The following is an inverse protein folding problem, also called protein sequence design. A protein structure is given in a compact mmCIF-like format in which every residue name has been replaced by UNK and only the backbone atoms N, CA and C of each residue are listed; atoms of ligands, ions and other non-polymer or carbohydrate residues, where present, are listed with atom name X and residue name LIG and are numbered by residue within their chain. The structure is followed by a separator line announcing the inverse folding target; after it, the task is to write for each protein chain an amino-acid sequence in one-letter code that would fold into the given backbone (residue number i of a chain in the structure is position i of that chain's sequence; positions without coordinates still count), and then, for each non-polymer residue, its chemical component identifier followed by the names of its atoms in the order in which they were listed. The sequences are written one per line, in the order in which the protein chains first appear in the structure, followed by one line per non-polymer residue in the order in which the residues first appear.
data_IF_516370872545
#
_entry.id   IF_516370872545
#
_cell.length_a   1.000
_cell.length_b   1.000
_cell.length_c   1.000
_cell.angle_alpha   90.00
_cell.angle_beta   90.00
_cell.angle_gamma   90.00
#
_symmetry.space_group_name_H-M   'P 1'
#
loop_
_entity.id
_entity.type
_entity.pdbx_description
1 polymer ?
#
# COMPACT_ATOMS: atom_id res chain seq x y z
N UNK A 1 -2.99 -4.04 19.80
CA UNK A 1 -1.49 -3.82 20.43
C UNK A 1 -0.91 -4.45 19.62
N UNK A 2 0.71 -3.38 19.83
CA UNK A 2 1.97 -4.31 19.32
C UNK A 2 2.17 -6.13 19.58
N UNK A 3 2.97 -6.66 18.87
CA UNK A 3 3.06 -7.86 19.18
C UNK A 3 3.61 -8.28 20.41
N UNK A 4 2.77 -8.26 21.46
CA UNK A 4 3.98 -8.24 22.83
C UNK A 4 4.99 -9.65 22.71
N UNK A 5 4.58 -10.73 22.02
CA UNK A 5 5.80 -11.71 21.62
C UNK A 5 7.02 -11.05 21.59
N UNK A 6 7.27 -10.44 20.06
CA UNK A 6 8.07 -9.49 19.33
C UNK A 6 8.21 -8.66 20.21
N UNK A 7 8.22 -8.07 20.76
CA UNK A 7 8.86 -6.86 21.88
C UNK A 7 9.80 -7.68 23.11
N UNK A 8 9.30 -8.99 23.51
CA UNK A 8 9.52 -10.06 24.65
C UNK A 8 10.76 -10.60 24.14
N UNK A 9 11.04 -10.99 22.85
CA UNK A 9 11.78 -11.96 22.31
C UNK A 9 12.89 -11.19 21.53
N UNK A 10 12.38 -9.75 21.54
CA UNK A 10 13.44 -9.17 21.30
C UNK A 10 14.12 -8.24 22.58
N UNK A 11 13.45 -7.80 23.15
CA UNK A 11 13.88 -7.63 24.50
C UNK A 11 15.65 -8.31 25.16
N UNK A 12 16.53 -7.54 25.98
CA UNK A 12 17.70 -8.43 26.21
C UNK A 12 17.39 -9.45 26.79
N UNK A 13 16.30 -9.51 28.39
CA UNK A 13 17.12 -11.12 28.83
C UNK A 13 15.59 -12.20 28.01
N UNK A 14 14.86 -11.50 27.49
CA UNK A 14 14.04 -12.45 26.59
C UNK A 14 14.60 -12.71 25.09
N UNK A 15 15.60 -12.11 24.49
CA UNK A 15 16.49 -12.47 23.25
C UNK A 15 16.97 -13.64 23.45
N UNK A 16 18.15 -13.56 24.75
CA UNK A 16 18.56 -15.00 25.51
C UNK A 16 17.98 -15.84 25.29
N UNK A 17 16.63 -15.70 25.55
CA UNK A 17 16.09 -16.75 26.34
C UNK A 17 15.21 -17.65 24.59
N UNK A 18 14.60 -17.19 24.19
CA UNK A 18 14.20 -16.99 22.89
C UNK A 18 15.53 -17.74 21.68
N UNK A 19 16.49 -17.24 21.92
CA UNK A 19 17.17 -17.59 21.51
C UNK A 19 17.80 -19.18 21.36
N UNK A 20 17.98 -19.24 23.36
CA UNK A 20 18.05 -21.25 23.63
C UNK A 20 17.11 -21.74 23.28
N UNK A 21 16.17 -21.48 22.98
CA UNK A 21 14.39 -22.10 22.79
C UNK A 21 14.20 -22.15 20.98
N UNK A 22 15.09 -21.82 20.48
CA UNK A 22 14.71 -21.63 19.19
C UNK A 22 13.79 -21.31 18.32
N UNK A 23 13.11 -20.20 19.51
CA UNK A 23 11.48 -19.55 19.04
C UNK A 23 12.44 -18.45 18.33
N UNK A 24 11.00 -18.22 16.94
CA UNK A 24 11.00 -17.12 15.86
C UNK A 24 11.51 -15.33 16.66
N UNK A 25 12.29 -14.92 16.07
CA UNK A 25 12.68 -13.99 16.46
C UNK A 25 12.43 -12.79 15.46
N UNK A 26 11.13 -12.20 14.84
CA UNK A 26 11.01 -11.39 13.82
C UNK A 26 11.22 -9.93 14.42
N UNK A 27 12.01 -9.43 13.43
CA UNK A 27 12.47 -7.94 13.24
C UNK A 27 11.44 -7.09 13.49
N UNK A 28 11.69 -5.98 14.58
CA UNK A 28 10.80 -5.01 14.71
C UNK A 28 10.82 -3.74 13.41
N UNK A 29 9.57 -3.95 12.56
CA UNK A 29 10.14 -3.02 11.71
C UNK A 29 9.90 -1.79 11.72
N UNK A 30 10.80 -0.70 11.08
CA UNK A 30 10.88 0.66 10.78
C UNK A 30 9.48 0.92 10.35
N UNK A 31 8.81 1.72 10.97
CA UNK A 31 7.84 2.08 10.70
C UNK A 31 7.42 4.18 11.05
N UNK A 32 6.74 4.89 9.85
CA UNK A 32 7.01 6.21 9.71
C UNK A 32 6.94 6.96 11.25
N UNK A 33 7.18 7.85 11.86
CA UNK A 33 7.15 8.34 12.52
C UNK A 33 7.86 10.14 12.29
N UNK A 34 6.89 11.04 12.70
CA UNK A 34 7.25 12.50 12.14
C UNK A 34 8.61 12.96 12.59
N UNK A 35 9.37 13.47 11.59
CA UNK A 35 10.28 14.07 11.66
C UNK A 35 11.56 13.17 12.14
N UNK A 36 11.49 11.78 11.61
CA UNK A 36 12.75 10.74 10.87
C UNK A 36 12.95 11.05 9.63
N UNK A 37 14.36 10.72 9.33
CA UNK A 37 14.95 10.51 8.04
C UNK A 37 14.13 9.37 7.14
N UNK A 38 13.94 10.31 5.79
CA UNK A 38 13.44 9.26 5.04
C UNK A 38 14.26 8.37 5.09
N UNK A 39 15.59 7.55 4.66
CA UNK A 39 16.62 6.73 5.08
C UNK A 39 17.43 7.05 6.20
N UNK A 40 18.22 5.88 6.77
CA UNK A 40 19.69 5.99 7.47
C UNK A 40 20.53 4.61 6.95
N UNK A 41 21.40 5.19 6.50
CA UNK A 41 22.47 5.27 5.57
C UNK A 41 22.75 5.40 4.59
N UNK A 42 23.24 4.92 3.28
CA UNK A 42 23.78 5.55 2.28
C UNK A 42 22.72 4.56 1.49
N UNK A 43 22.22 5.50 0.18
CA UNK A 43 21.16 4.46 -0.88
C UNK A 43 22.28 4.06 -2.08
N UNK A 44 22.33 3.27 -2.50
CA UNK A 44 23.15 2.84 -3.67
C UNK A 44 22.32 2.56 -4.84
N UNK A 45 22.39 3.11 -5.88
CA UNK A 45 21.55 2.82 -6.85
C UNK A 45 22.81 2.49 -8.22
N UNK A 46 22.44 1.61 -8.80
CA UNK A 46 22.66 0.58 -8.96
C UNK A 46 22.09 0.65 -11.14
N UNK A 47 22.60 0.53 -11.92
CA UNK A 47 22.10 0.80 -13.40
C UNK A 47 23.29 1.53 -13.97
N UNK A 48 23.79 1.24 -15.45
CA UNK A 48 24.17 2.11 -16.16
C UNK A 48 23.58 2.70 -16.87
N UNK A 49 22.79 3.21 -16.95
CA UNK A 49 21.48 3.64 -17.74
C UNK A 49 20.90 5.66 -17.31
N UNK A 50 21.00 6.15 -18.48
CA UNK A 50 20.57 7.70 -18.08
C UNK A 50 19.45 7.62 -17.03
N UNK A 51 18.11 7.03 -17.05
CA UNK A 51 17.49 6.91 -15.94
C UNK A 51 17.94 6.69 -14.29
N UNK A 52 19.23 5.97 -14.39
CA UNK A 52 19.49 5.76 -13.18
C UNK A 52 20.57 7.10 -12.84
N UNK A 53 21.16 7.28 -13.84
CA UNK A 53 22.02 8.97 -13.19
C UNK A 53 21.16 9.71 -13.12
N UNK A 54 19.97 9.96 -13.38
CA UNK A 54 19.21 10.97 -13.60
C UNK A 54 17.92 10.78 -11.61
N UNK A 55 17.50 9.03 -11.36
CA UNK A 55 17.35 9.28 -10.20
C UNK A 55 18.15 9.60 -9.17
N UNK A 56 19.80 9.35 -9.22
CA UNK A 56 20.50 9.19 -8.34
C UNK A 56 20.89 10.70 -7.95
N UNK A 57 21.34 11.69 -9.22
CA UNK A 57 21.40 13.29 -9.25
C UNK A 57 20.01 13.71 -8.26
N UNK A 58 18.59 13.12 -8.51
CA UNK A 58 17.23 13.72 -8.05
C UNK A 58 17.13 12.94 -6.33
N UNK A 59 17.97 12.48 -6.00
CA UNK A 59 17.67 11.50 -4.87
C UNK A 59 18.70 11.90 -3.72
N UNK A 60 19.83 12.88 -4.61
CA UNK A 60 20.93 13.71 -3.98
C UNK A 60 20.55 14.84 -3.61
N UNK A 61 19.29 15.73 -4.70
CA UNK A 61 18.71 16.25 -3.96
C UNK A 61 17.99 16.60 -2.93
N UNK A 62 17.16 15.52 -2.80
CA UNK A 62 16.66 15.10 -1.43
C UNK A 62 17.41 15.11 0.03
N UNK A 63 18.69 15.39 -0.17
CA UNK A 63 20.06 15.73 0.84
C UNK A 63 20.09 14.22 1.12
N UNK A 64 19.95 13.25 0.48
CA UNK A 64 20.40 11.63 1.14
C UNK A 64 21.44 11.43 0.80
N UNK A 65 22.22 10.26 1.11
CA UNK A 65 23.87 9.84 0.66
C UNK A 65 23.62 9.00 -0.34
N UNK A 66 23.71 9.27 -1.53
CA UNK A 66 23.69 8.60 -2.82
C UNK A 66 24.83 8.25 -3.45
N UNK A 67 25.05 6.75 -3.85
CA UNK A 67 26.44 5.94 -4.21
C UNK A 67 26.08 5.65 -5.67
N UNK A 68 26.78 5.32 -6.36
CA UNK A 68 26.50 4.68 -7.80
C UNK A 68 27.62 3.04 -8.03
N UNK A 69 28.09 2.71 -6.69
CA UNK A 69 29.16 1.40 -6.96
C UNK A 69 28.12 0.67 -5.23
N UNK A 70 28.94 -0.35 -5.16
CA UNK A 70 28.83 -0.79 -3.91
C UNK A 70 29.85 0.05 -2.73
N UNK A 71 29.50 -0.33 -1.87
CA UNK A 71 30.52 0.65 -0.82
C UNK A 71 30.86 -0.40 0.24
N UNK A 72 32.46 -0.65 0.20
CA UNK A 72 32.85 -2.10 1.09
C UNK A 72 32.66 -1.46 2.57
N UNK A 73 32.48 -2.21 4.00
CA UNK A 73 32.39 -1.89 4.72
C UNK A 73 31.49 -0.57 5.60
N UNK A 74 30.57 -0.30 4.80
CA UNK A 74 29.36 0.65 5.33
C UNK A 74 28.34 -0.03 4.88
N UNK A 75 27.02 0.32 6.36
CA UNK A 75 25.95 -0.23 6.59
C UNK A 75 25.07 0.77 5.51
N UNK A 76 24.39 0.53 4.22
CA UNK A 76 23.15 0.67 3.66
C UNK A 76 21.70 0.91 4.44
N UNK A 77 21.14 2.16 3.88
CA UNK A 77 20.12 2.14 4.12
C UNK A 77 19.32 1.98 3.16
N UNK A 78 19.54 1.67 1.71
CA UNK A 78 18.56 0.94 0.37
C UNK A 78 19.63 0.59 -0.77
N UNK A 79 19.18 -0.32 -1.59
CA UNK A 79 19.89 -0.42 -3.04
C UNK A 79 18.18 -0.09 -4.31
N UNK A 80 18.95 0.54 -4.92
CA UNK A 80 17.70 0.64 -5.73
C UNK A 80 18.65 0.04 -7.13
N UNK A 81 18.11 -0.77 -8.32
CA UNK A 81 18.31 -1.53 -9.35
C UNK A 81 17.51 -0.56 -10.28
N UNK A 82 18.59 0.06 -11.31
CA UNK A 82 17.23 0.45 -12.64
C UNK A 82 17.68 0.07 -13.71
N UNK A 83 16.70 -1.27 -13.88
CA UNK A 83 16.76 -2.20 -15.28
C UNK A 83 15.80 -1.87 -16.21
N UNK A 84 15.74 -0.39 -16.78
CA UNK A 84 14.67 0.12 -17.42
C UNK A 84 15.10 -0.05 -18.72
N UNK A 85 16.02 -0.34 -19.15
CA UNK A 85 16.90 -0.49 -20.57
C UNK A 85 17.33 -1.97 -21.15
N UNK A 86 16.53 -3.17 -19.99
CA UNK A 86 17.30 -4.61 -19.74
C UNK A 86 16.76 -4.81 -20.82
N UNK A 87 16.80 -5.34 -22.30
CA UNK A 87 16.40 -6.39 -23.31
C UNK A 87 16.58 -7.77 -23.81
N UNK A 88 17.36 -7.98 -22.99
CA UNK A 88 17.79 -9.36 -23.21
C UNK A 88 18.20 -10.12 -21.86
N UNK A 89 17.78 -11.55 -21.33
CA UNK A 89 17.76 -11.73 -19.67
C UNK A 89 19.56 -11.93 -19.44
N UNK A 90 20.45 -11.94 -20.07
CA UNK A 90 21.67 -11.87 -19.99
C UNK A 90 22.08 -10.68 -18.96
N UNK A 91 21.45 -9.17 -19.15
CA UNK A 91 21.78 -7.80 -19.23
C UNK A 91 21.54 -7.91 -17.74
N UNK A 92 20.55 -9.02 -16.98
CA UNK A 92 20.40 -8.72 -15.66
C UNK A 92 21.84 -9.55 -15.04
N UNK A 93 22.91 -9.50 -15.36
CA UNK A 93 23.45 -10.85 -14.60
C UNK A 93 24.50 -9.39 -13.73
N UNK A 94 25.55 -8.27 -14.72
CA UNK A 94 25.59 -6.99 -14.20
C UNK A 94 25.04 -6.57 -12.72
N UNK A 95 24.00 -5.59 -12.82
CA UNK A 95 23.16 -5.03 -11.89
C UNK A 95 22.71 -6.00 -10.87
N UNK A 96 22.36 -7.33 -11.17
CA UNK A 96 21.94 -8.30 -9.96
C UNK A 96 23.14 -8.11 -8.80
N UNK A 97 24.13 -8.98 -9.96
CA UNK A 97 25.48 -9.76 -9.03
C UNK A 97 26.52 -8.02 -8.12
N UNK A 98 25.96 -7.09 -8.75
CA UNK A 98 26.23 -5.74 -7.99
C UNK A 98 25.37 -5.66 -6.56
N UNK A 99 24.42 -5.71 -6.30
CA UNK A 99 23.07 -5.65 -5.93
C UNK A 99 23.99 -6.83 -4.79
N UNK A 100 24.01 -7.93 -5.25
CA UNK A 100 24.60 -9.37 -4.50
C UNK A 100 25.62 -8.87 -3.70
N UNK A 101 26.89 -7.96 -3.80
CA UNK A 101 27.48 -7.82 -3.13
C UNK A 101 27.58 -6.86 -2.14
N UNK A 102 26.04 -6.20 -1.87
CA UNK A 102 26.27 -5.41 -1.12
C UNK A 102 24.83 -5.89 -0.22
N UNK A 103 24.23 -6.86 -0.45
CA UNK A 103 23.34 -7.11 0.15
C UNK A 103 23.25 -7.41 1.79
N UNK A 104 25.07 -7.93 1.97
CA UNK A 104 25.16 -8.04 3.41
C UNK A 104 25.17 -6.99 4.14
N UNK A 105 25.16 -6.01 3.70
CA UNK A 105 25.34 -4.47 3.90
C UNK A 105 24.23 -3.95 4.23
N UNK A 106 23.02 -4.09 3.74
CA UNK A 106 21.16 -3.56 4.43
C UNK A 106 21.26 -3.56 5.85
N UNK A 107 21.12 -2.21 6.16
CA UNK A 107 20.34 -2.06 7.80
C UNK A 107 19.40 -2.79 7.69
N UNK A 108 18.78 -3.08 9.29
CA UNK A 108 17.93 -3.80 9.74
C UNK A 108 16.41 -2.61 9.40
N UNK A 109 15.69 -3.43 8.20
CA UNK A 109 14.73 -2.05 7.76
C UNK A 109 15.28 -2.14 6.79
N UNK A 110 16.01 -1.92 5.73
CA UNK A 110 16.76 -1.54 4.53
C UNK A 110 15.28 -1.67 3.61
N UNK A 111 16.01 -1.32 2.26
CA UNK A 111 14.77 -1.34 0.97
C UNK A 111 15.99 -1.80 -0.25
N UNK A 112 15.00 -2.96 -0.77
CA UNK A 112 15.59 -2.94 -2.07
C UNK A 112 14.38 -2.10 -3.41
N UNK A 113 14.93 -1.97 -3.76
CA UNK A 113 13.92 -1.40 -4.84
C UNK A 113 14.39 -1.94 -6.66
N UNK A 114 13.67 -1.95 -7.41
CA UNK A 114 13.65 -1.76 -8.91
C UNK A 114 12.74 -1.21 -9.70
N UNK A 115 13.45 -0.40 -10.64
CA UNK A 115 13.02 -0.27 -11.64
C UNK A 115 13.03 -0.50 -12.99
N UNK A 116 11.37 -0.77 -13.43
CA UNK A 116 11.92 -1.82 -14.89
C UNK A 116 10.64 -1.22 -15.58
N UNK A 117 10.61 -2.05 -16.78
CA UNK A 117 9.54 -1.83 -17.89
C UNK A 117 8.86 -2.92 -17.90
N UNK A 118 7.14 -2.99 -18.41
CA UNK A 118 6.21 -3.79 -18.37
C UNK A 118 7.01 -4.82 -19.41
N UNK A 119 6.57 -6.14 -19.82
CA UNK A 119 7.08 -7.07 -20.21
C UNK A 119 5.91 -7.17 -21.34
N UNK A 120 4.65 -6.84 -21.03
CA UNK A 120 3.35 -6.21 -22.22
C UNK A 120 3.60 -5.52 -22.93
N UNK A 121 4.98 -4.44 -23.01
CA UNK A 121 5.13 -3.64 -23.50
C UNK A 121 6.64 -4.04 -24.32
N UNK A 122 7.47 -5.27 -24.14
CA UNK A 122 8.25 -5.50 -25.29
C UNK A 122 7.73 -5.84 -26.94
N UNK A 123 9.48 -5.11 -27.44
CA UNK A 123 8.97 -5.47 -28.86
C UNK A 123 9.50 -6.80 -29.14
N UNK A 124 9.89 -7.41 -28.23
CA UNK A 124 10.99 -8.54 -28.52
C UNK A 124 10.66 -9.74 -27.35
N UNK A 125 10.37 -11.17 -27.95
CA UNK A 125 10.88 -11.98 -27.22
C UNK A 125 11.42 -11.97 -25.74
N UNK A 126 12.88 -11.65 -26.19
CA UNK A 126 13.92 -11.83 -25.49
C UNK A 126 13.50 -10.67 -24.58
N UNK A 127 13.08 -9.31 -25.02
CA UNK A 127 12.89 -7.90 -24.16
C UNK A 127 11.87 -8.67 -22.93
N UNK A 128 10.85 -9.21 -23.62
CA UNK A 128 9.40 -9.69 -22.91
C UNK A 128 9.78 -10.88 -21.58
N UNK A 129 10.88 -11.22 -22.10
CA UNK A 129 11.76 -12.56 -20.73
C UNK A 129 12.24 -11.56 -19.81
N UNK A 130 13.11 -10.71 -20.27
CA UNK A 130 14.21 -10.10 -19.60
C UNK A 130 13.24 -9.17 -18.52
N UNK A 131 12.77 -8.34 -18.88
CA UNK A 131 11.59 -7.43 -18.09
C UNK A 131 10.55 -8.68 -17.49
N UNK A 132 10.47 -9.93 -17.46
CA UNK A 132 9.53 -10.51 -16.47
C UNK A 132 10.32 -11.42 -15.65
N UNK A 133 11.64 -11.13 -15.99
CA UNK A 133 12.78 -12.48 -15.67
C UNK A 133 12.90 -11.12 -13.98
N UNK A 134 12.40 -9.82 -14.03
CA UNK A 134 12.49 -8.56 -12.89
C UNK A 134 11.76 -9.10 -11.71
N UNK A 135 10.38 -9.57 -12.47
CA UNK A 135 9.79 -9.67 -10.96
C UNK A 135 9.71 -10.92 -10.35
N UNK A 136 9.94 -12.08 -10.88
CA UNK A 136 10.72 -13.25 -10.16
C UNK A 136 11.71 -13.26 -9.52
N UNK A 137 12.78 -12.58 -10.23
CA UNK A 137 13.75 -11.76 -9.19
C UNK A 137 13.50 -10.90 -7.94
N UNK A 138 12.98 -10.54 -8.01
CA UNK A 138 12.78 -9.72 -7.13
C UNK A 138 11.97 -9.90 -5.87
N UNK A 139 10.68 -10.69 -6.21
CA UNK A 139 10.06 -11.37 -5.30
C UNK A 139 10.58 -12.36 -4.60
N UNK A 140 11.84 -13.07 -5.63
CA UNK A 140 12.70 -14.26 -4.68
C UNK A 140 13.97 -13.57 -3.71
N UNK A 141 14.16 -12.56 -4.62
CA UNK A 141 15.50 -11.54 -2.86
C UNK A 141 14.83 -11.00 -2.09
N UNK A 142 12.88 -10.47 -2.56
CA UNK A 142 12.41 -9.92 -1.01
C UNK A 142 11.87 -11.46 -0.09
N UNK A 143 12.25 -12.37 -0.35
CA UNK A 143 11.98 -13.71 0.63
C UNK A 143 13.64 -14.06 1.03
N UNK A 144 14.36 -13.79 0.76
CA UNK A 144 15.84 -13.60 0.74
C UNK A 144 16.45 -12.47 2.09
N UNK A 145 15.66 -11.67 1.85
CA UNK A 145 16.39 -10.43 2.73
C UNK A 145 15.40 -10.50 4.38
N UNK A 146 16.87 -10.27 5.20
CA UNK A 146 16.78 -10.35 6.69
C UNK A 146 15.91 -9.10 7.16
N UNK A 147 15.86 -9.22 8.74
CA UNK A 147 15.67 -7.93 9.61
C UNK A 147 14.80 -7.11 9.28
N UNK A 148 13.88 -7.35 8.80
CA UNK A 148 12.47 -6.72 8.04
C UNK A 148 12.74 -5.68 6.86
N UNK A 149 14.15 -6.11 6.41
CA UNK A 149 14.09 -5.33 5.39
C UNK A 149 12.94 -5.55 4.07
N UNK A 150 12.20 -5.21 3.18
CA UNK A 150 11.70 -5.33 1.70
C UNK A 150 11.97 -4.78 0.46
N UNK A 151 12.06 -5.82 0.03
CA UNK A 151 11.98 -5.72 -1.60
C UNK A 151 10.55 -5.13 -2.83
N UNK A 152 10.69 -4.28 -3.47
CA UNK A 152 9.72 -3.17 -4.04
C UNK A 152 9.77 -3.05 -5.52
N UNK A 153 8.88 -3.02 -6.04
CA UNK A 153 9.14 -2.20 -7.43
C UNK A 153 8.62 -1.56 -8.09
N UNK A 154 9.07 -0.32 -8.89
CA UNK A 154 8.35 0.50 -9.69
C UNK A 154 7.98 -0.14 -11.04
N UNK A 155 7.31 -0.30 -11.99
CA UNK A 155 6.82 -0.46 -12.99
C UNK A 155 7.01 0.84 -14.06
N UNK A 156 8.05 1.30 -14.78
CA UNK A 156 7.40 2.49 -15.98
C UNK A 156 7.15 1.91 -17.18
N UNK A 157 5.97 2.72 -17.72
CA UNK A 157 4.91 1.97 -18.10
C UNK A 157 4.78 3.36 -19.33
N UNK A 158 4.81 2.93 -20.72
CA UNK A 158 4.44 4.17 -21.65
C UNK A 158 5.99 4.96 -21.53
N UNK A 159 5.52 6.51 -21.30
CA UNK A 159 6.76 7.27 -21.72
C UNK A 159 7.06 7.85 -20.42
N UNK A 160 6.63 7.02 -19.50
CA UNK A 160 7.61 7.39 -18.01
C UNK A 160 8.41 7.13 -17.76
N UNK A 161 8.98 7.47 -17.00
CA UNK A 161 10.72 7.50 -16.76
C UNK A 161 11.05 7.50 -15.07
N UNK A 162 12.41 7.27 -14.58
CA UNK A 162 12.39 7.40 -13.43
C UNK A 162 12.81 8.56 -12.57
N UNK A 163 12.15 9.79 -13.28
CA UNK A 163 12.10 10.93 -12.59
C UNK A 163 10.49 11.85 -12.75
N UNK A 164 9.67 10.71 -13.68
CA UNK A 164 8.41 11.26 -12.94
C UNK A 164 7.94 11.21 -11.97
N UNK A 165 6.79 12.00 -11.80
CA UNK A 165 6.79 12.95 -10.37
C UNK A 165 6.20 11.62 -9.70
N UNK A 166 5.16 10.31 -10.34
CA UNK A 166 4.97 9.64 -9.54
C UNK A 166 5.50 8.12 -9.65
N UNK A 167 6.28 8.02 -10.14
CA UNK A 167 7.78 7.49 -10.22
C UNK A 167 8.57 7.73 -8.96
N UNK A 168 8.75 8.90 -8.83
CA UNK A 168 9.67 9.63 -7.65
C UNK A 168 8.72 9.53 -6.34
N UNK A 169 6.94 9.95 -6.36
CA UNK A 169 6.58 9.29 -5.50
C UNK A 169 6.30 7.79 -4.91
N UNK A 170 6.45 7.46 -5.59
CA UNK A 170 6.37 5.24 -5.17
C UNK A 170 8.05 5.04 -4.63
N UNK A 171 8.72 5.53 -5.59
CA UNK A 171 10.68 5.36 -4.68
C UNK A 171 10.53 5.90 -3.49
N UNK A 172 9.79 7.24 -3.18
CA UNK A 172 9.86 7.73 -1.94
C UNK A 172 8.98 6.93 -0.41
N UNK A 173 8.36 6.64 -1.16
CA UNK A 173 7.18 5.79 -0.72
C UNK A 173 7.64 4.48 -0.19
N UNK A 174 8.61 3.54 -0.84
CA UNK A 174 9.25 2.65 -0.63
C UNK A 174 10.48 2.41 -0.05
N UNK A 175 11.57 3.68 -0.12
CA UNK A 175 12.34 3.82 0.94
C UNK A 175 12.07 4.23 1.78
N UNK A 176 11.13 4.99 2.57
CA UNK A 176 10.63 5.90 3.86
C UNK A 176 9.63 4.56 5.21
N UNK A 177 9.60 4.38 5.85
CA UNK A 177 8.78 3.49 7.30
C UNK A 177 7.51 3.82 6.78
N UNK A 178 6.46 4.42 5.86
CA UNK A 178 5.31 4.07 5.20
C UNK A 178 4.90 2.62 4.41
N UNK A 179 6.17 2.65 4.01
CA UNK A 179 5.92 1.18 3.64
C UNK A 179 6.51 -0.54 4.29
N UNK A 180 6.28 -0.19 5.36
CA UNK A 180 6.76 -1.49 6.26
C UNK A 180 6.56 -2.96 6.38
N UNK A 181 5.06 -2.84 6.01
CA UNK A 181 4.17 -3.81 5.53
C UNK A 181 4.14 -4.28 3.63
N UNK A 182 4.71 -3.05 2.93
CA UNK A 182 4.46 -3.71 1.64
C UNK A 182 5.64 -4.39 1.02
N UNK A 183 5.63 -5.69 0.35
CA UNK A 183 7.04 -6.36 0.28
C UNK A 183 6.51 -7.54 -0.76
N UNK A 184 7.57 -7.59 -1.89
CA UNK A 184 7.50 -8.40 -2.71
C UNK A 184 6.45 -7.81 -4.19
N UNK A 185 6.02 -6.40 -3.60
CA UNK A 185 4.98 -6.10 -4.65
C UNK A 185 5.59 -5.19 -5.56
N UNK A 186 4.59 -4.32 -6.62
CA UNK A 186 5.17 -3.66 -7.52
C UNK A 186 3.94 -2.21 -7.51
N UNK A 187 4.17 -1.38 -8.37
CA UNK A 187 3.86 -0.57 -8.41
C UNK A 187 3.73 0.02 -9.77
N UNK A 188 2.84 -0.09 -10.80
CA UNK A 188 3.19 0.03 -12.13
C UNK A 188 2.54 2.27 -12.29
N UNK A 189 3.82 3.12 -12.65
CA UNK A 189 3.49 4.58 -13.30
C UNK A 189 3.17 4.49 -14.95
N UNK A 190 1.92 4.62 -15.19
CA UNK A 190 1.29 4.27 -16.33
C UNK A 190 1.37 6.07 -17.16
N UNK A 191 1.24 7.13 -16.50
CA UNK A 191 1.30 8.24 -16.80
C UNK A 191 2.37 9.64 -16.28
N UNK A 192 2.91 10.59 -16.59
CA UNK A 192 3.57 11.84 -15.83
C UNK A 192 2.29 12.82 -14.87
N UNK A 193 1.12 12.37 -14.92
CA UNK A 193 0.21 12.82 -14.17
C UNK A 193 0.77 13.25 -12.65
N UNK A 194 0.37 13.66 -11.83
CA UNK A 194 0.79 13.86 -10.40
C UNK A 194 2.02 14.91 -10.02
N UNK A 195 2.10 15.34 -9.02
CA UNK A 195 3.35 16.24 -8.22
C UNK A 195 3.60 15.85 -6.88
N UNK A 196 4.86 16.06 -6.68
CA UNK A 196 5.66 16.24 -5.42
C UNK A 196 5.15 16.82 -4.58
N UNK A 197 4.83 16.76 -3.61
CA UNK A 197 4.04 17.68 -2.62
C UNK A 197 5.43 18.61 -2.08
N UNK A 198 5.08 19.95 -1.93
CA UNK A 198 5.87 20.56 -1.38
C UNK A 198 6.08 20.56 -0.17
N UNK A 199 5.84 20.07 0.82
CA UNK A 199 5.79 19.61 2.15
C UNK A 199 5.82 17.81 2.12
N UNK A 200 7.19 17.23 2.43
CA UNK A 200 6.76 15.92 2.14
C UNK A 200 6.16 15.35 3.68
N UNK A 201 6.03 16.36 4.46
CA UNK A 201 5.74 15.31 5.62
C UNK A 201 4.25 15.58 5.61
N UNK A 202 3.74 16.72 4.79
CA UNK A 202 2.07 17.09 4.43
C UNK A 202 1.50 16.90 3.24
N UNK A 203 2.08 15.14 2.79
CA UNK A 203 1.32 15.11 1.28
C UNK A 203 0.16 15.63 1.14
N UNK A 204 -1.06 15.46 1.51
CA UNK A 204 -2.70 15.58 1.71
C UNK A 204 -3.11 17.22 1.82
N UNK A 205 -1.85 18.06 2.03
CA UNK A 205 -2.63 19.18 2.78
C UNK A 205 -3.21 19.85 1.88
N UNK A 206 -4.66 20.62 2.59
CA UNK A 206 -5.36 21.11 1.24
C UNK A 206 -6.44 20.46 0.92
N UNK A 207 -6.51 18.99 0.87
CA UNK A 207 -7.25 18.13 0.85
C UNK A 207 -8.39 17.44 1.56
N UNK A 208 -9.81 17.58 1.27
CA UNK A 208 -10.82 17.20 1.68
C UNK A 208 -10.43 15.83 1.74
N UNK A 209 -11.06 14.59 2.17
CA UNK A 209 -11.13 13.16 2.70
C UNK A 209 -12.23 12.98 3.00
N UNK A 210 -12.55 11.33 2.35
CA UNK A 210 -13.82 10.82 2.92
C UNK A 210 -13.30 9.57 3.76
N UNK A 211 -13.58 8.98 4.70
CA UNK A 211 -13.24 7.31 4.83
C UNK A 211 -14.65 6.68 5.58
N UNK A 212 -14.76 5.58 4.59
CA UNK A 212 -15.64 4.71 5.13
C UNK A 212 -15.64 3.78 6.21
N UNK A 213 -16.75 3.44 7.13
CA UNK A 213 -16.18 2.33 8.21
C UNK A 213 -15.40 3.16 9.49
N UNK A 214 -15.09 4.88 9.30
CA UNK A 214 -14.21 5.04 9.98
C UNK A 214 -14.14 5.11 11.60
N UNK A 215 -15.35 4.60 12.47
CA UNK A 215 -15.62 4.24 13.74
C UNK A 215 -14.69 3.55 14.49
N UNK A 216 -14.12 3.07 13.80
CA UNK A 216 -12.46 2.10 14.22
C UNK A 216 -11.73 1.06 13.93
N UNK A 217 -11.15 0.68 14.39
CA UNK A 217 -9.82 -0.47 13.59
C UNK A 217 -9.17 0.35 12.53
N UNK A 218 -9.09 -0.40 11.17
CA UNK A 218 -8.47 0.37 10.08
C UNK A 218 -9.49 1.53 9.98
N UNK A 219 -10.46 1.50 9.84
CA UNK A 219 -10.80 3.00 9.07
C UNK A 219 -10.51 3.97 9.93
N UNK A 220 -10.41 4.10 11.46
CA UNK A 220 -9.70 5.26 12.35
C UNK A 220 -8.72 5.41 11.71
N UNK A 221 -7.58 4.29 11.80
CA UNK A 221 -6.56 3.99 11.55
C UNK A 221 -5.93 5.53 10.26
N UNK A 222 -6.97 5.30 9.29
CA UNK A 222 -6.41 5.64 8.23
C UNK A 222 -7.16 7.11 8.19
N UNK A 223 -8.50 7.12 8.82
CA UNK A 223 -8.63 9.04 9.52
C UNK A 223 -7.67 9.91 9.93
N UNK A 224 -6.93 8.82 11.13
CA UNK A 224 -5.42 9.63 11.78
C UNK A 224 -4.31 9.54 10.94
N UNK A 225 -4.27 8.51 9.84
CA UNK A 225 -2.61 8.95 9.07
C UNK A 225 -3.01 9.85 7.81
N UNK A 226 -4.08 10.23 7.39
CA UNK A 226 -4.78 11.31 6.09
C UNK A 226 -4.33 12.34 6.86
N UNK A 227 -4.94 12.63 8.14
CA UNK A 227 -5.31 14.17 9.42
C UNK A 227 -3.30 14.58 9.95
N UNK A 228 -2.72 13.65 9.76
CA UNK A 228 -1.60 13.85 9.89
C UNK A 228 -0.71 14.12 8.66
N UNK A 229 -1.19 13.82 7.82
CA UNK A 229 -1.02 14.13 6.47
C UNK A 229 -1.53 15.13 5.51
N UNK A 230 -2.26 15.89 6.32
CA UNK A 230 -2.74 17.38 6.44
C UNK A 230 -4.27 17.67 5.65
N UNK A 231 -4.59 16.28 5.35
CA UNK A 231 -6.27 16.32 4.71
C UNK A 231 -7.02 16.60 5.90
N UNK A 232 -8.23 17.30 5.50
CA UNK A 232 -9.72 17.66 5.94
C UNK A 232 -10.72 16.35 6.12
N UNK A 233 -10.99 15.15 7.01
CA UNK A 233 -11.50 14.62 7.32
C UNK A 233 -12.77 14.70 7.34
N UNK A 234 -13.68 13.66 6.67
CA UNK A 234 -14.98 13.05 6.38
C UNK A 234 -14.84 11.90 6.87
N UNK A 235 -15.50 11.52 8.04
CA UNK A 235 -15.84 10.12 8.83
C UNK A 235 -17.01 10.02 8.45
N UNK A 236 -17.38 8.51 8.03
CA UNK A 236 -18.73 8.09 7.57
C UNK A 236 -18.78 6.58 8.20
N UNK A 237 -19.73 6.58 9.56
CA UNK A 237 -20.09 5.28 9.57
C UNK A 237 -21.73 4.99 9.69
N UNK A 238 -21.97 4.23 10.22
CA UNK A 238 -23.48 3.93 10.31
C UNK A 238 -24.04 4.46 11.88
N UNK A 239 -25.55 4.86 12.04
CA UNK A 239 -25.41 5.65 13.00
C UNK A 239 -25.92 4.91 14.42
N UNK A 240 -25.49 3.71 14.53
CA UNK A 240 -25.12 3.14 15.68
C UNK A 240 -23.91 2.64 15.95
N UNK A 241 -22.81 3.61 15.11
CA UNK A 241 -21.32 3.38 15.52
C UNK A 241 -21.28 4.91 15.74
N UNK A 242 -22.49 5.94 15.78
CA UNK A 242 -22.08 7.24 15.65
C UNK A 242 -21.21 7.70 17.41
N UNK A 243 -21.33 6.68 18.41
CA UNK A 243 -20.34 7.67 19.27
C UNK A 243 -18.83 7.67 19.30
N UNK A 244 -18.85 5.85 18.96
CA UNK A 244 -17.21 5.73 18.37
C UNK A 244 -16.49 6.37 17.04
N UNK A 245 -17.77 7.07 16.45
CA UNK A 245 -17.61 8.24 15.05
C UNK A 245 -17.17 9.19 15.64
N UNK A 246 -17.94 9.89 16.44
CA UNK A 246 -17.45 11.21 17.30
C UNK A 246 -16.23 11.14 17.57
N UNK A 247 -15.65 9.92 18.31
CA UNK A 247 -14.16 10.11 19.10
C UNK A 247 -13.11 10.52 18.51
N UNK A 248 -13.42 9.18 17.08
CA UNK A 248 -12.15 9.57 16.02
C UNK A 248 -12.13 10.71 15.33
N UNK A 249 -13.56 11.92 15.01
CA UNK A 249 -13.61 13.23 14.79
C UNK A 249 -13.13 13.93 15.41
N UNK A 250 -13.16 13.80 16.71
CA UNK A 250 -12.32 14.81 17.47
C UNK A 250 -11.12 14.87 17.33
N UNK A 251 -10.43 13.38 17.55
CA UNK A 251 -8.72 13.01 17.47
C UNK A 251 -8.66 13.91 16.28
N UNK A 252 -9.31 13.29 15.44
CA UNK A 252 -8.79 14.12 13.81
C UNK A 252 -9.15 15.44 13.44
N UNK A 253 -10.10 15.96 14.46
CA UNK A 253 -10.65 17.77 13.75
C UNK A 253 -11.64 17.66 12.56
N UNK A 254 -12.21 16.11 12.36
CA UNK A 254 -12.94 16.25 11.45
C UNK A 254 -14.31 16.42 11.32
N UNK A 255 -15.53 16.06 10.25
CA UNK A 255 -16.34 15.91 10.57
C UNK A 255 -17.41 14.84 10.66
N UNK A 256 -18.75 14.33 10.88
CA UNK A 256 -19.32 13.48 11.11
C UNK A 256 -20.22 13.57 10.39
N UNK A 257 -20.37 12.04 9.08
CA UNK A 257 -21.40 12.11 8.71
C UNK A 257 -22.17 10.19 9.19
N UNK A 258 -23.19 10.66 9.63
CA UNK A 258 -24.03 8.86 9.93
C UNK A 258 -24.78 8.78 8.62
N UNK A 259 -24.51 7.47 8.15
CA UNK A 259 -25.27 7.23 6.88
C UNK A 259 -25.12 5.62 6.88
N UNK A 260 -25.71 4.52 6.39
CA UNK A 260 -25.61 3.34 5.90
C UNK A 260 -24.88 3.57 4.15
N UNK A 261 -24.21 3.52 4.23
CA UNK A 261 -23.40 3.32 2.62
C UNK A 261 -24.26 2.62 1.74
N UNK A 262 -24.78 1.34 1.67
CA UNK A 262 -25.48 0.79 1.13
C UNK A 262 -26.72 1.47 0.70
N UNK A 263 -27.21 2.47 1.22
CA UNK A 263 -28.37 3.18 0.81
C UNK A 263 -28.48 4.04 -0.43
N UNK A 264 -29.41 4.40 -1.01
CA UNK A 264 -29.29 4.60 -2.30
C UNK A 264 -28.88 5.98 -2.25
N UNK A 265 -29.00 6.93 -1.23
CA UNK A 265 -28.25 8.57 -1.73
C UNK A 265 -27.05 8.28 -0.76
N UNK A 266 -26.46 7.28 -0.56
CA UNK A 266 -25.75 7.19 -0.02
C UNK A 266 -23.88 8.47 -0.19
N UNK A 267 -23.87 8.01 -1.50
CA UNK A 267 -23.41 9.00 -2.53
C UNK A 267 -23.55 10.51 -2.28
N UNK A 268 -25.01 10.71 -2.95
CA UNK A 268 -25.07 12.25 -2.88
C UNK A 268 -25.19 12.97 -1.51
N UNK A 269 -25.51 11.98 -0.58
CA UNK A 269 -25.30 12.63 0.90
C UNK A 269 -23.95 12.99 1.14
N UNK A 270 -22.84 12.19 0.67
CA UNK A 270 -21.64 12.50 1.18
C UNK A 270 -20.73 13.80 0.26
N UNK A 271 -21.47 13.55 -1.20
CA UNK A 271 -21.16 14.96 -1.57
C UNK A 271 -21.60 16.22 -1.30
N UNK A 272 -22.73 15.95 -0.90
CA UNK A 272 -23.54 17.60 0.27
C UNK A 272 -22.65 17.57 1.35
N UNK A 273 -22.46 16.57 1.88
CA UNK A 273 -21.84 17.02 3.17
C UNK A 273 -20.53 17.94 3.08
N UNK A 274 -19.66 17.46 2.08
CA UNK A 274 -17.96 17.45 1.49
C UNK A 274 -18.38 19.15 1.40
N UNK A 275 -18.87 19.20 0.31
CA UNK A 275 -19.48 20.46 -0.48
C UNK A 275 -20.15 21.60 0.35
N UNK A 276 -20.84 21.48 1.67
CA UNK A 276 -21.81 21.84 2.61
C UNK A 276 -20.80 22.14 3.43
N UNK A 277 -19.46 21.55 4.05
CA UNK A 277 -18.92 21.75 4.91
C UNK A 277 -17.11 22.67 4.62
N UNK A 278 -16.92 21.98 3.54
CA UNK A 278 -15.88 22.50 3.18
C UNK A 278 -15.70 23.06 1.43
N UNK A 279 -16.54 23.08 0.81
CA UNK A 279 -16.74 23.85 -0.61
C UNK A 279 -16.33 22.59 -1.87
N UNK A 280 -15.56 21.39 -1.41
CA UNK A 280 -14.81 20.30 -2.24
C UNK A 280 -14.88 19.21 -1.86
N UNK A 281 -14.78 17.67 -2.23
CA UNK A 281 -13.96 16.92 -2.46
C UNK A 281 -13.31 16.22 -3.03
N UNK A 282 -11.96 16.05 -2.63
CA UNK A 282 -10.85 15.47 -3.40
C UNK A 282 -10.40 13.68 -3.65
N UNK A 283 -10.74 13.22 -2.35
CA UNK A 283 -10.03 12.06 -1.61
C UNK A 283 -11.12 10.94 -1.25
N UNK A 284 -12.00 9.76 -1.84
CA UNK A 284 -12.72 8.83 -0.89
C UNK A 284 -12.28 7.63 -0.87
N UNK A 285 -12.39 7.35 0.85
CA UNK A 285 -11.77 5.68 0.95
C UNK A 285 -12.93 4.73 0.97
N UNK A 286 -13.21 3.78 0.55
CA UNK A 286 -13.66 2.75 0.49
C UNK A 286 -13.24 1.53 1.36
N UNK A 287 -13.36 2.11 3.16
CA UNK A 287 -12.87 1.12 3.90
C UNK A 287 -13.99 0.22 4.81
N UNK A 288 -15.07 0.58 4.51
CA UNK A 288 -16.17 -0.13 5.38
C UNK A 288 -16.35 -1.37 4.78
N UNK A 289 -16.55 -2.35 5.44
CA UNK A 289 -16.89 -4.03 5.41
C UNK A 289 -17.32 -4.63 5.96
N UNK A 290 -17.82 -5.94 5.88
CA UNK A 290 -18.04 -7.19 6.75
C UNK A 290 -17.49 -8.33 5.74
N UNK A 291 -17.49 -9.47 7.28
CA UNK A 291 -17.56 -10.60 6.89
C UNK A 291 -18.47 -11.75 7.52
N UNK A 292 -18.89 -12.43 6.45
CA UNK A 292 -19.85 -13.53 7.20
C UNK A 292 -19.99 -14.67 7.02
N UNK A 293 -18.25 -15.24 7.54
CA UNK A 293 -17.81 -16.67 6.81
C UNK A 293 -18.92 -17.79 7.13
N UNK A 294 -19.17 -18.59 6.44
CA UNK A 294 -20.24 -19.59 6.61
C UNK A 294 -19.02 -20.58 5.22
N UNK A 295 -18.96 -22.05 4.65
CA UNK A 295 -18.89 -23.03 3.93
C UNK A 295 -19.99 -22.43 3.57
N UNK A 296 -20.25 -22.27 1.69
CA UNK A 296 -21.25 -22.38 0.42
C UNK A 296 -22.45 -23.30 0.87
N UNK A 297 -21.92 -24.60 0.79
CA UNK A 297 -23.10 -25.62 1.13
C UNK A 297 -23.84 -25.15 2.22
N UNK A 298 -23.68 -24.22 3.44
CA UNK A 298 -24.19 -23.74 4.37
C UNK A 298 -24.79 -22.53 4.32
N UNK A 299 -24.35 -21.61 3.47
CA UNK A 299 -24.33 -20.32 3.25
C UNK A 299 -25.88 -19.84 2.94
N UNK A 300 -26.85 -18.89 3.58
CA UNK A 300 -28.08 -18.52 3.21
C UNK A 300 -27.79 -16.97 2.43
N UNK A 301 -29.13 -16.78 2.08
CA UNK A 301 -29.11 -15.44 1.03
C UNK A 301 -28.66 -14.47 1.94
N UNK A 302 -29.13 -14.52 2.91
CA UNK A 302 -29.06 -13.40 4.30
C UNK A 302 -26.84 -12.87 4.48
N UNK A 303 -26.87 -13.84 4.31
CA UNK A 303 -24.87 -13.71 4.90
C UNK A 303 -24.55 -13.21 3.18
N UNK A 304 -25.13 -14.17 2.07
CA UNK A 304 -24.42 -13.59 0.98
C UNK A 304 -24.79 -12.25 0.31
N UNK A 305 -26.05 -11.67 0.32
CA UNK A 305 -25.98 -10.33 0.06
C UNK A 305 -25.99 -9.35 1.31
N UNK A 306 -25.62 -9.55 2.49
CA UNK A 306 -25.90 -8.35 3.38
C UNK A 306 -23.44 -8.16 2.88
N UNK A 307 -22.79 -9.82 2.72
CA UNK A 307 -21.28 -9.05 2.19
C UNK A 307 -21.40 -8.36 0.61
N UNK A 308 -21.79 -8.88 0.01
CA UNK A 308 -22.06 -8.46 -1.74
C UNK A 308 -22.74 -6.88 -1.47
N UNK A 309 -23.77 -6.50 -0.76
CA UNK A 309 -24.36 -5.00 -1.13
C UNK A 309 -23.30 -4.21 -0.36
N UNK A 310 -22.82 -4.77 1.06
CA UNK A 310 -21.43 -3.39 1.82
C UNK A 310 -20.68 -3.25 1.22
N UNK A 311 -20.04 -4.46 0.92
CA UNK A 311 -18.23 -4.49 0.41
C UNK A 311 -17.77 -3.91 -0.92
N UNK A 312 -19.19 -4.12 -2.14
CA UNK A 312 -18.98 -4.26 -3.81
C UNK A 312 -20.38 -2.87 -3.82
N UNK A 313 -21.51 -3.63 -3.56
CA UNK A 313 -22.06 -2.68 -4.43
C UNK A 313 -22.41 -1.58 -4.20
N UNK A 314 -22.30 -1.48 -2.65
CA UNK A 314 -22.81 0.21 -1.90
C UNK A 314 -20.87 1.33 -2.98
N UNK A 315 -19.98 0.85 -3.14
CA UNK A 315 -19.08 1.19 -3.81
C UNK A 315 -19.22 1.53 -4.90
N UNK A 316 -19.92 0.75 -6.00
CA UNK A 316 -20.22 0.79 -7.08
C UNK A 316 -21.35 1.92 -7.33
N UNK A 317 -22.56 2.18 -6.34
CA UNK A 317 -23.26 2.87 -6.42
C UNK A 317 -23.34 4.43 -6.08
N UNK A 318 -21.98 4.48 -5.27
CA UNK A 318 -21.47 5.70 -4.25
C UNK A 318 -20.17 6.39 -5.79
N UNK A 319 -19.54 5.13 -6.76
CA UNK A 319 -18.59 5.95 -7.43
C UNK A 319 -19.55 6.32 -8.79
N UNK A 320 -20.76 5.59 -8.66
CA UNK A 320 -21.77 6.22 -9.98
C UNK A 320 -21.87 7.61 -9.72
N UNK A 321 -22.44 8.22 -8.66
CA UNK A 321 -22.49 9.42 -7.84
C UNK A 321 -21.61 10.33 -7.95
N UNK A 322 -20.05 9.81 -7.60
CA UNK A 322 -19.09 10.76 -7.36
C UNK A 322 -18.44 10.97 -8.58
N UNK A 323 -18.88 10.09 -10.01
CA UNK A 323 -18.21 10.47 -11.15
C UNK A 323 -19.73 11.21 -11.64
N UNK A 324 -21.01 11.22 -11.54
CA UNK A 324 -21.65 12.07 -11.99
C UNK A 324 -21.41 13.58 -11.71
N UNK A 325 -20.89 13.51 -10.47
CA UNK A 325 -21.02 15.29 -10.13
C UNK A 325 -19.57 15.88 -9.99
N UNK A 326 -19.92 17.39 -10.31
CA UNK A 326 -19.32 18.32 -10.70
C UNK A 326 -18.38 18.98 -9.39
N UNK A 327 -18.71 18.20 -8.41
CA UNK A 327 -17.86 18.78 -6.97
C UNK A 327 -16.40 17.38 -7.30
N UNK A 328 -16.18 16.69 -7.98
CA UNK A 328 -15.48 15.60 -7.38
C UNK A 328 -14.66 15.42 -9.02
N UNK A 329 -14.27 16.53 -10.04
CA UNK A 329 -13.49 16.43 -10.82
C UNK A 329 -12.55 16.97 -11.59
N UNK A 330 -11.39 17.49 -10.37
CA UNK A 330 -10.32 18.28 -10.08
C UNK A 330 -9.44 17.27 -9.75
N UNK A 331 -8.83 16.13 -10.38
CA UNK A 331 -8.20 15.45 -9.58
C UNK A 331 -8.30 14.60 -8.86
N UNK A 332 -9.26 14.04 -8.85
CA UNK A 332 -10.20 13.09 -7.64
C UNK A 332 -9.45 11.91 -7.13
N UNK A 333 -9.02 11.32 -6.35
CA UNK A 333 -8.82 10.03 -5.79
C UNK A 333 -9.71 9.22 -4.99
N UNK A 334 -9.74 7.61 -5.42
CA UNK A 334 -10.60 7.12 -4.91
C UNK A 334 -9.47 5.63 -4.25
N UNK A 335 -9.74 5.23 -3.01
CA UNK A 335 -9.02 4.02 -2.60
C UNK A 335 -9.89 3.55 -1.94
N UNK A 336 -9.77 1.82 -2.47
CA UNK A 336 -10.60 0.79 -1.60
C UNK A 336 -9.79 -0.03 -1.56
N UNK A 337 -10.53 -0.76 -0.40
CA UNK A 337 -9.43 -1.61 0.46
C UNK A 337 -10.26 -3.17 0.01
N UNK A 338 -9.55 -4.22 -0.91
CA UNK A 338 -9.51 -5.43 -1.19
C UNK A 338 -9.28 -6.41 -0.14
N UNK A 339 -8.70 -7.27 -0.23
CA UNK A 339 -8.01 -8.30 0.40
C UNK A 339 -7.22 -9.03 -0.26
N UNK A 340 -6.61 -9.71 0.52
CA UNK A 340 -5.56 -11.17 -0.49
C UNK A 340 -6.61 -12.37 -0.33
N UNK A 341 -7.69 -12.35 0.41
CA UNK A 341 -8.61 -13.28 0.27
C UNK A 341 -9.63 -13.52 -1.29
N UNK A 342 -9.88 -12.14 -1.56
CA UNK A 342 -10.02 -11.85 -2.96
C UNK A 342 -9.28 -12.48 -4.23
N UNK A 343 -8.20 -12.46 -3.70
CA UNK A 343 -6.89 -13.16 -5.05
C UNK A 343 -6.50 -14.36 -4.62
N UNK A 344 -6.71 -14.96 -3.50
CA UNK A 344 -6.70 -16.54 -3.55
C UNK A 344 -7.37 -17.34 -3.26
N UNK A 345 -8.45 -16.51 -2.72
CA UNK A 345 -9.55 -17.88 -2.13
C UNK A 345 -9.20 -17.47 -0.46
N UNK A 346 -10.28 -18.16 0.02
CA UNK A 346 -10.19 -18.52 1.88
C UNK A 346 -10.84 -19.57 2.10
N UNK A 347 -11.20 -20.68 2.53
CA UNK A 347 -11.92 -21.28 3.12
C UNK A 347 -13.38 -20.78 3.53
N UNK A 348 -14.32 -20.79 3.55
CA UNK A 348 -15.78 -20.78 4.46
C UNK A 348 -15.72 -18.57 4.23
N UNK A 349 -15.19 -18.31 2.64
CA UNK A 349 -15.50 -17.11 2.56
C UNK A 349 -15.23 -16.95 1.21
N UNK A 350 -16.32 -17.80 0.59
CA UNK A 350 -16.83 -17.22 -1.22
C UNK A 350 -17.63 -16.13 -1.31
N UNK A 351 -18.47 -15.65 -0.32
CA UNK A 351 -18.99 -14.65 -0.86
C UNK A 351 -17.82 -12.94 -0.70
N UNK A 352 -17.29 -12.96 0.37
CA UNK A 352 -16.00 -12.43 0.66
C UNK A 352 -15.06 -12.15 -0.20
N UNK A 353 -14.52 -13.41 -0.49
CA UNK A 353 -13.15 -13.65 -1.88
C UNK A 353 -14.09 -12.83 -2.88
N UNK A 354 -15.19 -13.16 -3.19
CA UNK A 354 -16.23 -12.66 -4.36
C UNK A 354 -16.28 -11.15 -4.72
N UNK A 355 -16.75 -10.48 -2.78
CA UNK A 355 -16.83 -8.98 -2.91
C UNK A 355 -15.57 -8.28 -3.34
N UNK A 356 -14.31 -8.69 -2.96
CA UNK A 356 -13.01 -8.52 -2.62
C UNK A 356 -12.10 -8.64 -3.53
N UNK A 357 -12.48 -9.30 -4.53
CA UNK A 357 -11.75 -10.09 -5.88
C UNK A 357 -13.26 -9.02 -7.15
N UNK A 358 -14.41 -8.57 -6.87
CA UNK A 358 -14.69 -7.59 -7.32
C UNK A 358 -14.93 -6.02 -7.28
N UNK A 359 -14.32 -5.81 -5.73
CA UNK A 359 -13.38 -4.33 -5.44
C UNK A 359 -12.30 -4.41 -6.27
N UNK A 360 -11.66 -5.04 -6.86
CA UNK A 360 -10.23 -5.14 -7.99
C UNK A 360 -10.69 -5.08 -8.93
N UNK A 361 -11.73 -5.62 -9.59
CA UNK A 361 -12.37 -5.69 -11.00
C UNK A 361 -12.89 -4.18 -11.38
N UNK A 362 -13.60 -3.51 -9.88
CA UNK A 362 -14.13 -2.61 -10.23
C UNK A 362 -13.03 -1.46 -10.19
N UNK A 363 -11.90 -1.10 -9.31
CA UNK A 363 -10.85 -0.25 -9.69
C UNK A 363 -10.40 0.05 -10.88
N UNK A 364 -10.13 -1.86 -11.50
CA UNK A 364 -9.61 -1.61 -13.18
C UNK A 364 -10.96 -1.00 -14.02
N UNK A 365 -11.48 -1.46 -14.28
CA UNK A 365 -12.45 -0.44 -14.82
C UNK A 365 -12.98 0.72 -14.74
N UNK A 366 -12.90 0.83 -13.83
CA UNK A 366 -13.32 2.78 -13.37
C UNK A 366 -11.86 3.72 -13.54
N UNK A 367 -10.38 2.77 -13.80
CA UNK A 367 -9.40 3.89 -13.88
C UNK A 367 -9.52 4.46 -15.14
N UNK A 368 -9.93 4.01 -16.30
CA UNK A 368 -10.01 4.54 -17.95
C UNK A 368 -10.99 5.71 -17.61
N UNK A 369 -11.83 5.55 -16.78
CA UNK A 369 -12.86 6.55 -16.75
C UNK A 369 -12.41 8.05 -15.46
N UNK A 370 -12.09 7.60 -15.01
CA UNK A 370 -10.90 8.75 -13.36
C UNK A 370 -9.77 9.29 -14.81
N UNK A 371 -8.84 8.70 -15.68
CA UNK A 371 -7.59 9.16 -16.13
C UNK A 371 -7.84 10.86 -16.58
N UNK A 372 -9.48 10.99 -17.81
CA UNK A 372 -9.22 12.54 -18.05
C UNK A 372 -9.90 13.40 -17.16
N UNK A 373 -9.84 13.07 -15.60
CA UNK A 373 -10.01 14.45 -14.79
C UNK A 373 -9.00 14.26 -14.07
N UNK A 374 -7.79 13.65 -14.63
CA UNK A 374 -6.29 13.71 -14.02
C UNK A 374 -6.51 13.10 -12.76
N UNK A 375 -7.48 12.10 -12.32
CA UNK A 375 -8.15 11.29 -10.97
C UNK A 375 -7.68 10.00 -11.25
N UNK A 376 -7.77 9.08 -10.28
CA UNK A 376 -7.16 7.75 -9.89
C UNK A 376 -7.86 6.99 -8.90
N UNK A 377 -8.37 5.95 -9.48
CA UNK A 377 -8.36 4.83 -8.11
C UNK A 377 -8.05 3.93 -8.36
N UNK A 378 -7.31 3.21 -6.67
CA UNK A 378 -6.21 2.28 -6.44
C UNK A 378 -6.95 1.54 -5.45
N UNK A 379 -6.67 0.57 -5.32
CA UNK A 379 -7.13 -0.60 -4.23
C UNK A 379 -5.86 -0.51 -3.27
N UNK A 380 -5.86 -1.21 -2.15
CA UNK A 380 -5.04 -2.17 -1.01
C UNK A 380 -5.88 -3.22 -0.99
N UNK A 381 -4.43 -4.48 -0.75
CA UNK A 381 -4.88 -5.94 -0.46
C UNK A 381 -4.13 -6.15 0.64
N UNK A 382 -5.06 -5.93 2.04
CA UNK A 382 -4.12 -6.45 3.47
C UNK A 382 -4.26 -7.66 3.21
N UNK A 383 -2.89 -8.12 4.01
CA UNK A 383 -2.91 -9.59 4.56
C UNK A 383 -3.67 -10.05 5.78
N UNK A 384 -2.34 -10.11 7.01
CA UNK A 384 -2.74 -10.76 8.24
C UNK A 384 -2.65 -9.27 9.29
N UNK A 385 -3.64 -8.42 9.41
CA UNK A 385 -3.31 -7.31 10.32
C UNK A 385 -3.78 -7.36 11.01
N UNK A 386 -3.15 -7.24 12.58
CA UNK A 386 -3.45 -7.05 13.79
C UNK A 386 -4.37 -6.06 13.91
N UNK A 387 -5.70 -6.75 14.76
CA UNK A 387 -7.26 -5.98 14.65
C UNK A 387 -7.74 -6.56 16.04
N UNK A 388 -9.11 -5.93 16.47
CA UNK A 388 -9.94 -6.30 16.90
C UNK A 388 -10.59 -7.87 16.58
N UNK A 389 -10.73 -8.07 15.55
CA UNK A 389 -11.46 -8.87 14.39
C UNK A 389 -10.62 -10.30 14.82
N UNK A 390 -8.91 -9.95 14.68
CA UNK A 390 -8.00 -11.08 13.97
C UNK A 390 -7.84 -11.60 15.51
N UNK A 391 -7.80 -10.81 16.65
CA UNK A 391 -7.64 -11.53 17.47
C UNK A 391 -8.97 -12.43 18.08
N UNK A 392 -9.56 -12.56 17.56
CA UNK A 392 -11.37 -13.34 17.66
C UNK A 392 -10.19 -14.99 16.84
N UNK A 393 -9.73 -14.86 16.15
CA UNK A 393 -9.44 -15.92 15.31
C UNK A 393 -8.15 -17.34 16.62
N UNK A 394 -8.83 -18.44 16.70
CA UNK A 394 -8.36 -19.61 17.49
C UNK A 394 -6.19 -18.92 17.70
N UNK A 395 -6.20 -19.32 18.64
CA UNK A 395 -4.67 -18.97 18.87
C UNK A 395 -3.46 -19.54 18.02
N UNK A 396 -4.03 -20.90 18.03
CA UNK A 396 -2.73 -21.79 16.92
C UNK A 396 -3.08 -21.32 15.71
N UNK A 397 -4.22 -21.37 15.21
CA UNK A 397 -4.51 -20.31 13.76
C UNK A 397 -3.55 -19.25 13.69
N UNK A 398 -3.92 -18.34 14.09
CA UNK A 398 -3.86 -16.95 14.48
C UNK A 398 -2.24 -16.95 14.60
N UNK A 399 -1.76 -17.61 15.46
CA UNK A 399 0.02 -17.57 15.25
C UNK A 399 0.32 -18.73 13.85
N UNK A 400 0.33 -19.51 13.10
CA UNK A 400 0.23 -19.67 12.10
C UNK A 400 -0.05 -18.67 11.06
N UNK A 401 -1.24 -17.92 11.22
CA UNK A 401 -0.88 -17.07 9.86
C UNK A 401 -0.61 -15.55 9.99
N UNK A 402 -0.22 -15.16 11.16
CA UNK A 402 0.70 -14.20 11.70
C UNK A 402 2.65 -14.15 10.70
N UNK A 403 2.77 -15.88 11.07
CA UNK A 403 3.91 -15.97 10.12
C UNK A 403 4.61 -16.80 8.73
N UNK A 404 2.85 -16.62 8.46
CA UNK A 404 2.88 -17.22 6.72
C UNK A 404 3.59 -15.65 5.52
N UNK A 405 5.02 -15.40 5.90
CA UNK A 405 5.04 -13.95 5.37
C UNK A 405 6.37 -13.82 5.68
N UNK A 406 7.06 -12.56 4.64
CA UNK A 406 8.71 -13.17 4.41
C UNK A 406 9.06 -12.07 5.94
N UNK A 407 7.99 -11.09 6.57
CA UNK A 407 8.41 -10.25 7.61
C UNK A 407 7.88 -11.25 8.66
N UNK A 408 7.64 -12.33 8.77
CA UNK A 408 6.79 -13.30 9.80
C UNK A 408 6.55 -12.75 10.76
N UNK A 409 5.64 -11.67 10.67
CA UNK A 409 4.95 -11.13 11.80
C UNK A 409 3.49 -10.43 11.28
N UNK A 410 2.54 -10.00 11.68
CA UNK A 410 1.12 -9.69 11.66
C UNK A 410 1.71 -8.04 11.15
N UNK A 411 0.74 -7.31 10.15
CA UNK A 411 0.88 -6.04 9.59
C UNK A 411 0.22 -5.29 10.95
N UNK A 412 0.24 -3.94 10.74
CA UNK A 412 -0.44 -2.96 11.67
C UNK A 412 -1.09 -2.19 10.62
N UNK A 413 -2.64 -1.75 11.56
CA UNK A 413 -3.47 -0.84 10.77
C UNK A 413 -3.11 0.38 9.64
N UNK A 414 -1.66 1.51 10.74
CA UNK A 414 -1.01 1.52 10.09
C UNK A 414 -0.30 1.62 8.70
N UNK A 415 -0.09 0.07 8.63
CA UNK A 415 0.81 0.01 7.27
C UNK A 415 0.13 0.20 6.52
N UNK A 416 -1.12 -0.41 6.22
CA UNK A 416 -2.44 0.05 5.67
C UNK A 416 -2.72 1.51 5.33
N UNK A 417 -2.89 2.01 6.64
CA UNK A 417 -3.21 3.62 6.03
C UNK A 417 -2.34 4.56 5.89
N UNK A 418 -0.88 4.14 6.10
CA UNK A 418 0.34 4.46 4.99
C UNK A 418 0.13 4.50 3.41
N UNK A 419 -0.39 3.21 3.00
CA UNK A 419 -0.16 2.46 2.05
C UNK A 419 -1.24 3.26 0.95
N UNK A 420 -2.59 3.69 1.85
CA UNK A 420 -3.77 4.37 1.01
C UNK A 420 -3.44 5.71 1.36
N UNK A 421 -2.65 6.40 2.21
CA UNK A 421 -2.42 7.77 1.95
C UNK A 421 -1.23 7.82 0.82
N UNK A 422 -0.40 7.00 0.75
CA UNK A 422 0.29 7.64 -0.11
C UNK A 422 -0.72 7.76 -1.96
N UNK A 423 -0.99 6.32 -1.98
CA UNK A 423 -2.29 5.92 -3.15
C UNK A 423 -3.00 7.36 -3.44
N UNK A 424 -3.62 8.31 -2.49
CA UNK A 424 -4.53 9.18 -2.58
C UNK A 424 -3.46 11.01 -2.52
N UNK A 425 -2.10 10.63 -2.41
CA UNK A 425 -1.32 11.94 -2.80
C UNK A 425 -1.23 12.22 -4.27
N UNK A 426 -1.56 13.28 -4.54
CA UNK A 426 -0.97 13.50 -5.95
C UNK A 426 0.59 13.29 -6.59
N UNK A 427 1.48 12.47 -5.23
CA UNK A 427 2.59 12.14 -6.00
C UNK A 427 2.10 10.97 -6.64
N UNK A 428 1.36 10.32 -6.14
CA UNK A 428 0.65 9.20 -7.15
C UNK A 428 -0.13 9.28 -8.27
N UNK A 429 -0.33 10.36 -8.62
CA UNK A 429 -1.62 11.02 -9.74
C UNK A 429 -1.10 9.84 -11.22
N UNK A 430 0.05 9.24 -11.34
CA UNK A 430 0.20 8.05 -12.68
C UNK A 430 0.32 6.90 -12.15
N UNK A 431 -0.19 6.75 -11.26
CA UNK A 431 -0.44 5.18 -10.29
C UNK A 431 -2.50 5.09 -10.43
N UNK A 432 -2.84 4.56 -11.44
CA UNK A 432 -4.29 4.15 -11.93
C UNK A 432 -4.48 2.96 -12.40
N UNK A 433 -6.01 2.12 -11.12
CA UNK A 433 -6.37 0.88 -11.89
C UNK A 433 -5.19 -0.04 -11.02
N UNK A 434 -4.06 0.21 -9.94
CA UNK A 434 -3.72 -1.05 -9.19
C UNK A 434 -4.30 -1.24 -7.64
N UNK A 435 -3.94 -2.27 -7.53
CA UNK A 435 -4.63 -3.40 -6.34
C UNK A 435 -2.75 -3.95 -5.54
N UNK A 436 -2.32 -3.31 -4.75
CA UNK A 436 -0.68 -3.26 -4.17
C UNK A 436 -1.43 -3.72 -2.90
N UNK A 437 -0.31 -5.52 -2.63
CA UNK A 437 -0.77 -5.80 -1.21
C UNK A 437 -0.05 -5.22 0.01
N UNK A 438 -0.64 -5.33 1.33
CA UNK A 438 0.31 -4.95 1.85
C UNK A 438 -0.11 -6.07 3.35
N UNK A 439 0.79 -6.73 2.84
CA UNK A 439 1.22 -8.08 3.40
C UNK A 439 2.05 -8.47 4.17
N UNK A 440 3.34 -8.11 3.87
CA UNK A 440 4.73 -8.64 4.29
C UNK A 440 5.13 -9.46 3.55
N UNK A 441 4.57 -9.84 2.14
CA UNK A 441 4.86 -10.93 1.06
C UNK A 441 4.43 -12.26 1.96
N UNK A 442 3.09 -12.31 2.28
CA UNK A 442 2.18 -13.48 2.27
C UNK A 442 2.33 -14.97 0.99
N UNK A 443 2.95 -15.62 1.51
CA UNK A 443 3.11 -16.63 0.76
C UNK A 443 1.50 -17.13 -0.19
N UNK A 444 0.38 -16.43 0.17
CA UNK A 444 -0.68 -16.61 -0.69
C UNK A 444 -0.57 -15.96 -1.29
N UNK A 445 -1.07 -16.39 -2.77
CA UNK A 445 -1.45 -15.50 -3.85
C UNK A 445 -2.21 -16.20 -4.99
N UNK A 446 -2.16 -15.39 -6.31
CA UNK A 446 -2.24 -15.86 -7.91
C UNK A 446 -1.58 -15.11 -8.80
#
# INVERSE_FOLDING_TARGET
MADTYTQLVNSGPGRNLARKLGLPQPAVLRRYQPGQPLVTGPVVVLGDTPGADKLAAELLSWNLDVRRHAVPAEKLGAIIMVLDEVGHPTDLEKPVLAAAGSLRDLRAGGRVITLSRPASEASTPEAAAARQGVDGLLRSLAKELRAGATGNGVVLAGDTTAISPSTLGAVRFFLSGRSAFVDGQFLTVSSEDGSLPADPEQPLAGKVAVVTGAARGIGAQIARTLHRDGATLILVDIPAAGDQLAAVANEVRGTTLQVDITGAHAGQRIIDHAVQRHGRLDIVVHNAGVTRDKLLANMDPARWNSVININIAAQLRINEALLASEHFRVSPRIVSVASTSGIAGNRGQTNYAASKGGVMGMVRATAPLMAPLGGTINAVAPGFIETEMTARIPFAVREVARRLNSLQQGGLPADVAETIAFLASDAAGGINGEVLRVCGQNLVGA
#
